data_IF_718107042884
#
_entry.id   IF_718107042884
#
_cell.length_a   1.000
_cell.length_b   1.000
_cell.length_c   1.000
_cell.angle_alpha   90.00
_cell.angle_beta   90.00
_cell.angle_gamma   90.00
#
_symmetry.space_group_name_H-M   'P 1'
#
loop_
_entity.id
_entity.type
_entity.pdbx_description
1 polymer ?
#
# COMPACT_ATOMS: atom_id res chain seq x y z
N UNK A 1 6.60 -48.21 12.06
CA UNK A 1 7.56 -49.43 12.73
C UNK A 1 6.44 -50.64 12.87
N UNK A 2 7.10 -51.57 12.03
CA UNK A 2 6.67 -52.82 11.98
C UNK A 2 5.57 -53.35 12.04
N UNK A 3 4.90 -54.23 11.50
CA UNK A 3 5.16 -55.38 10.79
C UNK A 3 4.49 -55.44 9.14
N UNK A 4 4.72 -55.26 8.18
CA UNK A 4 4.99 -56.39 7.30
C UNK A 4 3.98 -57.50 7.08
N UNK A 5 3.91 -57.57 5.43
CA UNK A 5 3.85 -57.83 4.56
C UNK A 5 3.90 -59.51 4.38
N UNK A 6 3.41 -60.03 3.58
CA UNK A 6 3.07 -61.40 2.57
C UNK A 6 1.68 -61.60 2.80
N UNK A 7 1.26 -62.81 2.12
CA UNK A 7 1.12 -63.44 1.02
C UNK A 7 -0.02 -63.20 -0.41
N UNK A 8 0.71 -62.84 -1.84
CA UNK A 8 0.44 -63.19 -2.63
C UNK A 8 -0.44 -64.67 -2.87
N UNK A 9 -1.42 -64.40 -3.57
CA UNK A 9 -1.70 -65.45 -5.21
C UNK A 9 -3.33 -65.57 -5.49
N UNK A 10 -3.64 -66.03 -6.56
CA UNK A 10 -4.96 -66.71 -6.88
C UNK A 10 -5.88 -65.69 -6.83
N UNK A 11 -5.98 -64.96 -7.92
CA UNK A 11 -7.31 -65.23 -8.80
C UNK A 11 -7.27 -63.77 -10.17
N UNK A 12 -6.54 -64.35 -11.09
CA UNK A 12 -6.33 -63.58 -12.68
C UNK A 12 -7.94 -63.81 -13.34
N UNK A 13 -9.21 -63.00 -12.76
CA UNK A 13 -10.04 -63.36 -14.20
C UNK A 13 -10.01 -61.55 -14.44
N UNK A 14 -10.17 -60.95 -15.64
CA UNK A 14 -10.44 -59.95 -16.16
C UNK A 14 -11.37 -58.94 -16.00
N UNK A 15 -10.73 -58.16 -15.38
CA UNK A 15 -11.61 -56.66 -14.94
C UNK A 15 -10.62 -55.36 -15.67
N UNK A 16 -11.17 -55.22 -17.16
CA UNK A 16 -11.01 -53.60 -18.11
C UNK A 16 -9.69 -52.93 -17.61
N UNK A 17 -8.73 -53.27 -18.50
CA UNK A 17 -7.60 -51.91 -17.90
C UNK A 17 -8.10 -50.96 -18.59
N UNK A 18 -9.03 -51.08 -19.30
CA UNK A 18 -9.93 -49.76 -19.99
C UNK A 18 -11.02 -48.63 -18.66
N UNK A 19 -11.23 -49.17 -17.86
CA UNK A 19 -11.80 -48.68 -16.35
C UNK A 19 -11.38 -47.74 -15.94
N UNK A 20 -9.41 -48.32 -15.43
CA UNK A 20 -8.88 -47.95 -14.91
C UNK A 20 -8.14 -46.50 -15.51
N UNK A 21 -7.76 -46.54 -16.64
CA UNK A 21 -7.49 -45.41 -17.25
C UNK A 21 -8.80 -44.13 -17.77
N UNK A 22 -9.87 -44.22 -17.50
CA UNK A 22 -10.76 -43.58 -17.29
C UNK A 22 -10.86 -42.69 -16.02
N UNK A 23 -10.43 -43.35 -14.86
CA UNK A 23 -10.32 -42.61 -13.69
C UNK A 23 -8.92 -42.07 -13.23
N UNK A 24 -7.75 -41.93 -14.36
CA UNK A 24 -6.59 -41.24 -14.90
C UNK A 24 -6.46 -40.23 -15.62
N UNK A 25 -7.71 -39.61 -16.65
CA UNK A 25 -7.79 -38.93 -17.52
C UNK A 25 -9.25 -37.96 -16.58
N UNK A 26 -9.54 -38.05 -15.80
CA UNK A 26 -10.71 -37.26 -15.37
C UNK A 26 -9.65 -36.22 -14.26
N UNK A 27 -8.56 -36.80 -13.96
CA UNK A 27 -7.98 -35.92 -13.05
C UNK A 27 -6.72 -35.25 -13.80
N UNK A 28 -6.90 -35.01 -15.05
CA UNK A 28 -5.77 -34.26 -15.96
C UNK A 28 -6.69 -32.70 -16.61
N UNK A 29 -7.59 -32.24 -15.64
CA UNK A 29 -8.65 -30.46 -15.58
C UNK A 29 -7.76 -30.61 -14.41
N UNK A 30 -6.52 -29.69 -14.93
CA UNK A 30 -5.16 -29.66 -14.02
C UNK A 30 -6.31 -28.74 -12.38
N UNK A 31 -6.15 -28.97 -10.98
CA UNK A 31 -6.13 -28.25 -10.30
C UNK A 31 -4.29 -28.03 -10.40
N UNK A 32 -4.41 -26.50 -10.89
CA UNK A 32 -3.12 -25.70 -10.67
C UNK A 32 -2.87 -25.04 -9.68
N UNK A 33 -1.95 -26.02 -8.58
CA UNK A 33 -1.70 -26.09 -7.62
C UNK A 33 -1.10 -24.82 -7.04
N UNK A 34 -1.04 -23.96 -5.91
CA UNK A 34 -0.79 -23.10 -5.44
C UNK A 34 0.86 -23.33 -5.21
N UNK A 35 1.93 -21.96 -5.16
CA UNK A 35 2.86 -22.34 -4.83
C UNK A 35 3.21 -22.66 -3.34
N UNK A 36 3.91 -23.22 -2.86
CA UNK A 36 4.81 -23.48 -1.50
C UNK A 36 5.97 -23.59 -1.26
N UNK A 37 6.42 -22.46 -0.25
CA UNK A 37 7.69 -22.45 0.31
C UNK A 37 7.37 -23.61 1.70
N UNK A 38 8.74 -24.04 2.12
CA UNK A 38 8.75 -24.65 2.61
C UNK A 38 8.95 -23.64 4.19
N UNK A 39 9.03 -24.75 5.34
CA UNK A 39 8.88 -24.40 6.76
C UNK A 39 10.23 -23.29 6.85
N UNK A 40 10.16 -21.58 7.06
CA UNK A 40 11.26 -21.27 7.16
C UNK A 40 12.44 -21.50 5.98
N UNK A 41 11.75 -21.51 4.56
CA UNK A 41 12.47 -21.69 3.52
C UNK A 41 12.12 -20.84 2.52
N UNK A 42 13.19 -19.72 1.50
CA UNK A 42 12.81 -19.36 0.46
C UNK A 42 12.71 -19.93 -0.25
N UNK A 43 11.61 -20.33 -1.34
CA UNK A 43 11.53 -21.02 -2.43
C UNK A 43 11.36 -20.08 -3.54
N UNK A 44 12.33 -20.04 -4.62
CA UNK A 44 11.90 -19.51 -5.88
C UNK A 44 10.46 -20.23 -6.56
N UNK A 45 9.89 -18.97 -6.89
CA UNK A 45 8.05 -19.61 -7.52
C UNK A 45 8.27 -18.48 -8.73
N UNK A 46 9.34 -17.94 -9.41
CA UNK A 46 8.80 -16.78 -9.89
C UNK A 46 8.83 -15.67 -10.31
N UNK A 47 8.30 -14.50 -11.17
CA UNK A 47 8.46 -14.73 -12.29
C UNK A 47 9.94 -14.96 -12.53
N UNK A 48 10.56 -15.59 -13.58
CA UNK A 48 11.77 -16.13 -14.01
C UNK A 48 12.05 -14.74 -15.53
N UNK A 49 13.48 -14.54 -15.62
CA UNK A 49 14.44 -14.50 -16.93
C UNK A 49 14.13 -12.67 -16.59
N UNK A 50 14.08 -11.98 -15.30
CA UNK A 50 14.27 -10.66 -15.17
C UNK A 50 14.69 -9.85 -13.56
N UNK A 51 14.63 -8.47 -13.46
CA UNK A 51 14.80 -7.96 -12.01
C UNK A 51 13.31 -7.75 -11.82
N UNK A 52 12.54 -8.28 -10.83
CA UNK A 52 11.07 -7.75 -10.25
C UNK A 52 11.50 -6.44 -9.43
N UNK A 53 10.98 -5.64 -9.48
CA UNK A 53 11.27 -4.34 -8.59
C UNK A 53 9.91 -4.33 -8.01
N UNK A 54 8.49 -4.38 -8.58
CA UNK A 54 7.08 -4.68 -7.77
C UNK A 54 6.65 -5.70 -7.59
N UNK A 55 5.73 -5.95 -6.32
CA UNK A 55 4.99 -6.85 -6.27
C UNK A 55 4.02 -6.96 -5.52
N UNK A 56 2.58 -6.81 -6.19
CA UNK A 56 0.84 -6.62 -5.02
C UNK A 56 0.52 -7.63 -5.61
N UNK A 57 -0.50 -8.21 -4.31
CA UNK A 57 -1.35 -9.35 -4.05
C UNK A 57 -2.68 -8.45 -4.13
N UNK A 58 -3.69 -9.21 -4.82
CA UNK A 58 -5.06 -8.70 -5.01
C UNK A 58 -5.58 -8.99 -3.61
N UNK A 59 -6.17 -8.26 -3.02
CA UNK A 59 -6.99 -7.44 -2.00
C UNK A 59 -7.91 -8.60 -1.39
N UNK A 60 -8.83 -9.04 -2.81
CA UNK A 60 -9.69 -9.84 -2.84
C UNK A 60 -9.76 -11.44 -2.80
N UNK A 61 -8.48 -11.98 -3.65
CA UNK A 61 -8.21 -12.90 -4.18
C UNK A 61 -6.11 -13.18 -3.61
N UNK A 62 -5.77 -13.12 -2.68
CA UNK A 62 -4.70 -13.60 -2.76
C UNK A 62 -3.53 -14.66 -3.19
N UNK A 63 -4.60 -15.55 -4.39
CA UNK A 63 -4.43 -16.36 -4.74
C UNK A 63 -3.51 -15.91 -6.07
N UNK A 64 -4.59 -14.47 -6.79
CA UNK A 64 -3.70 -13.45 -7.46
C UNK A 64 -2.88 -12.46 -7.53
N UNK A 65 -1.58 -12.46 -8.20
CA UNK A 65 -0.60 -11.40 -7.76
C UNK A 65 -0.35 -11.21 -9.22
N UNK A 66 0.85 -10.11 -9.16
CA UNK A 66 1.37 -9.44 -9.86
C UNK A 66 2.61 -8.77 -9.73
N UNK A 67 3.84 -8.85 -10.39
CA UNK A 67 4.76 -8.68 -10.61
C UNK A 67 5.38 -7.79 -11.52
N UNK A 68 5.77 -6.56 -11.30
CA UNK A 68 6.27 -6.08 -12.33
C UNK A 68 7.91 -5.87 -12.54
N UNK A 69 8.80 -5.50 -13.53
CA UNK A 69 10.13 -4.94 -13.74
C UNK A 69 10.22 -4.62 -15.23
N UNK A 70 11.51 -4.56 -15.59
CA UNK A 70 11.72 -4.62 -17.00
C UNK A 70 11.06 -5.29 -18.06
N UNK A 71 10.78 -6.17 -18.06
CA UNK A 71 9.85 -7.50 -18.69
C UNK A 71 8.49 -7.15 -18.43
N UNK A 72 8.37 -6.01 -18.08
CA UNK A 72 6.63 -5.57 -18.03
C UNK A 72 6.27 -6.06 -16.57
N UNK A 73 5.12 -6.33 -17.27
CA UNK A 73 4.10 -7.26 -16.10
C UNK A 73 3.53 -8.34 -15.83
N UNK A 74 3.75 -9.14 -14.94
CA UNK A 74 3.38 -10.57 -14.94
C UNK A 74 2.17 -10.78 -13.81
N UNK A 75 1.40 -11.91 -14.16
CA UNK A 75 0.21 -12.45 -13.36
C UNK A 75 0.22 -13.77 -12.94
N UNK A 76 0.06 -13.90 -11.88
CA UNK A 76 -0.26 -15.74 -11.24
C UNK A 76 -1.58 -15.30 -10.72
N UNK A 77 -2.47 -16.58 -10.84
CA UNK A 77 -3.79 -16.58 -10.53
C UNK A 77 -3.76 -17.84 -9.34
N UNK A 78 -2.57 -18.53 -9.07
CA UNK A 78 -2.62 -19.82 -8.52
C UNK A 78 -1.43 -19.62 -7.18
N UNK A 79 -1.77 -18.41 -6.63
CA UNK A 79 -0.50 -18.08 -5.65
C UNK A 79 1.16 -18.52 -5.94
N UNK A 80 1.61 -18.05 -7.37
CA UNK A 80 2.46 -18.30 -7.32
C UNK A 80 2.82 -19.17 -8.30
N UNK A 81 2.20 -20.12 -8.51
CA UNK A 81 2.88 -21.61 -8.94
C UNK A 81 2.75 -21.49 -10.83
N UNK A 82 2.38 -20.43 -11.14
CA UNK A 82 2.65 -19.89 -12.63
C UNK A 82 2.48 -18.67 -12.60
N UNK A 83 3.25 -18.15 -13.52
CA UNK A 83 3.16 -16.86 -14.46
C UNK A 83 3.07 -16.46 -15.83
N UNK A 84 2.40 -15.82 -15.92
CA UNK A 84 2.34 -15.23 -17.64
C UNK A 84 1.99 -13.55 -17.73
N UNK A 85 3.04 -13.51 -18.50
CA UNK A 85 3.58 -11.94 -19.28
C UNK A 85 1.87 -11.03 -19.91
N UNK A 86 1.43 -10.24 -18.88
CA UNK A 86 0.10 -9.41 -19.05
C UNK A 86 0.80 -7.93 -19.48
N UNK A 87 1.15 -7.51 -21.14
CA UNK A 87 1.67 -6.67 -20.96
C UNK A 87 1.30 -5.86 -22.28
N UNK A 88 0.13 -6.39 -22.97
CA UNK A 88 -0.98 -5.96 -23.84
C UNK A 88 -0.85 -4.62 -23.75
N UNK A 89 -1.05 -3.39 -24.87
CA UNK A 89 -0.74 -1.84 -24.23
C UNK A 89 0.55 -1.30 -24.01
N UNK A 90 1.48 -2.51 -23.48
CA UNK A 90 2.60 -1.39 -22.37
C UNK A 90 3.61 -1.18 -23.94
N UNK A 91 4.40 0.03 -23.68
CA UNK A 91 5.46 -0.20 -24.55
C UNK A 91 6.46 -1.17 -24.23
N UNK A 92 7.08 -1.25 -25.17
CA UNK A 92 8.28 -2.63 -25.29
C UNK A 92 9.48 -2.45 -24.36
N UNK A 93 9.43 -1.11 -23.99
CA UNK A 93 10.79 -0.90 -23.31
C UNK A 93 10.34 -0.07 -22.00
N UNK A 94 8.54 -0.46 -21.52
CA UNK A 94 8.38 0.22 -20.15
C UNK A 94 8.91 -0.54 -18.88
N UNK A 95 9.88 0.01 -18.29
CA UNK A 95 10.63 -0.77 -17.35
C UNK A 95 9.45 -0.60 -15.83
N UNK A 96 8.71 -1.36 -15.65
CA UNK A 96 7.63 -1.16 -14.23
C UNK A 96 8.18 -1.06 -13.04
N UNK A 97 8.18 -0.13 -12.66
CA UNK A 97 8.91 0.22 -11.15
C UNK A 97 7.79 0.00 -9.79
N UNK A 98 6.84 0.06 -10.38
CA UNK A 98 5.47 0.24 -8.97
C UNK A 98 4.36 0.09 -9.81
N UNK A 99 3.63 -1.35 -9.22
CA UNK A 99 2.22 -1.82 -9.06
C UNK A 99 1.25 -1.20 -8.17
N UNK A 100 0.09 -1.03 -8.27
CA UNK A 100 -0.89 -0.87 -7.70
C UNK A 100 -2.48 -1.42 -8.05
N UNK A 101 -3.03 -1.80 -7.41
CA UNK A 101 -4.03 -2.69 -7.58
C UNK A 101 -5.37 -1.81 -6.35
N UNK A 102 -6.30 -1.91 -7.46
CA UNK A 102 -7.45 -0.51 -6.76
C UNK A 102 -8.11 -1.70 -5.21
N UNK A 103 -8.72 -1.12 -4.65
CA UNK A 103 -9.12 -1.86 -3.33
C UNK A 103 -9.72 -2.46 -3.43
N UNK A 104 -10.64 -1.92 -4.12
CA UNK A 104 -12.55 -1.98 -4.16
C UNK A 104 -12.79 -2.63 -5.36
N UNK A 105 -11.58 -2.27 -6.87
CA UNK A 105 -12.14 -2.74 -7.76
C UNK A 105 -10.77 -3.75 -8.38
N UNK A 106 -10.54 -5.03 -7.49
CA UNK A 106 -8.99 -5.72 -8.33
C UNK A 106 -9.19 -6.01 -9.56
N UNK A 107 -9.45 -5.61 -10.52
CA UNK A 107 -9.50 -5.49 -11.82
C UNK A 107 -9.12 -4.47 -12.43
N UNK A 108 -9.04 -3.49 -11.80
CA UNK A 108 -8.46 -2.69 -11.81
C UNK A 108 -7.24 -1.87 -11.46
N UNK A 109 -6.02 -1.68 -12.37
CA UNK A 109 -4.64 -2.01 -11.99
C UNK A 109 -3.96 -0.41 -12.31
N UNK A 110 -3.07 -0.56 -11.72
CA UNK A 110 -1.80 1.07 -12.44
C UNK A 110 -0.51 0.05 -12.25
N UNK A 111 -0.16 1.03 -13.12
CA UNK A 111 1.40 0.80 -13.72
C UNK A 111 2.06 2.05 -13.61
N UNK A 112 3.11 2.14 -12.75
CA UNK A 112 3.84 3.47 -12.82
C UNK A 112 5.55 2.97 -13.28
N UNK A 113 6.38 3.69 -14.18
CA UNK A 113 7.52 3.46 -14.64
C UNK A 113 7.99 5.06 -15.80
N UNK A 114 9.39 4.66 -15.99
CA UNK A 114 9.59 5.51 -16.88
C UNK A 114 8.45 6.14 -17.96
N UNK A 115 7.96 7.09 -18.48
CA UNK A 115 6.96 7.44 -19.27
C UNK A 115 5.42 7.49 -18.63
N UNK A 116 5.17 7.52 -17.66
CA UNK A 116 4.13 7.54 -16.97
C UNK A 116 3.54 6.70 -16.08
N UNK A 117 2.09 6.89 -15.83
CA UNK A 117 1.77 5.77 -15.65
C UNK A 117 0.32 4.98 -16.73
N UNK A 118 0.38 3.97 -16.32
CA UNK A 118 -0.76 3.07 -17.33
C UNK A 118 -1.63 1.99 -16.44
N UNK A 119 -2.63 2.40 -16.52
CA UNK A 119 -3.78 1.41 -16.23
C UNK A 119 -4.64 0.65 -16.84
N UNK A 120 -4.89 -0.52 -16.20
CA UNK A 120 -5.95 -1.81 -16.59
C UNK A 120 -6.99 -1.91 -15.99
N UNK A 121 -8.20 -1.97 -16.39
CA UNK A 121 -9.57 -2.13 -15.86
C UNK A 121 -9.75 -3.65 -16.22
N UNK A 122 -9.21 -4.75 -16.49
CA UNK A 122 -9.42 -5.93 -16.99
C UNK A 122 -8.70 -7.11 -16.16
N UNK A 123 -7.79 -6.84 -15.03
CA UNK A 123 -6.90 -7.56 -14.57
C UNK A 123 -5.57 -8.11 -15.27
N UNK A 124 -4.92 -6.76 -15.89
CA UNK A 124 -3.73 -7.02 -16.86
C UNK A 124 -4.14 -6.87 -18.34
N UNK A 125 -5.01 -7.85 -18.67
CA UNK A 125 -5.29 -8.06 -19.79
C UNK A 125 -5.00 -7.13 -20.79
N UNK A 126 -5.35 -5.93 -20.68
CA UNK A 126 -4.71 -4.85 -21.66
C UNK A 126 -4.53 -2.96 -20.78
N UNK A 127 -3.68 -2.91 -21.31
CA UNK A 127 -3.19 -1.49 -20.62
C UNK A 127 -3.21 -0.48 -21.28
N UNK A 128 -3.67 0.90 -20.91
CA UNK A 128 -3.45 2.25 -21.23
C UNK A 128 -2.89 3.61 -20.57
N UNK A 129 -2.36 4.17 -21.32
CA UNK A 129 -2.06 5.37 -21.06
C UNK A 129 -2.40 6.31 -20.38
N UNK A 130 -2.31 6.44 -18.98
CA UNK A 130 -3.22 7.64 -18.41
C UNK A 130 -2.16 9.22 -17.99
N UNK A 131 -2.09 9.48 -18.96
CA UNK A 131 -0.66 10.68 -18.03
C UNK A 131 -1.01 11.89 -18.51
N UNK A 132 -2.22 12.19 -18.88
CA UNK A 132 -2.67 13.87 -19.09
C UNK A 132 -2.26 14.06 -17.73
N UNK A 133 -1.23 15.62 -17.82
CA UNK A 133 -1.41 16.02 -16.42
C UNK A 133 0.32 16.06 -15.96
N UNK A 134 0.28 15.02 -16.59
CA UNK A 134 1.95 14.53 -15.97
C UNK A 134 3.08 14.83 -16.77
N UNK A 135 4.38 15.44 -16.53
CA UNK A 135 5.42 15.60 -17.37
C UNK A 135 6.07 14.49 -18.49
N UNK A 136 7.08 14.79 -18.80
CA UNK A 136 7.36 13.64 -20.25
C UNK A 136 8.49 13.12 -19.83
N UNK A 137 8.99 13.76 -19.10
CA UNK A 137 10.98 13.75 -18.38
C UNK A 137 10.55 12.96 -17.11
N UNK A 138 10.28 12.08 -16.75
CA UNK A 138 10.33 11.76 -15.21
C UNK A 138 9.77 10.34 -15.16
N UNK A 139 10.20 9.76 -13.87
CA UNK A 139 9.43 8.12 -13.98
C UNK A 139 8.62 8.21 -12.07
N UNK A 140 7.45 7.60 -12.38
CA UNK A 140 6.90 7.01 -11.45
C UNK A 140 7.27 6.18 -10.50
N UNK A 141 7.60 6.40 -9.19
CA UNK A 141 8.33 5.53 -8.57
C UNK A 141 7.80 4.81 -7.24
N UNK A 142 6.30 6.01 -6.56
CA UNK A 142 5.50 4.95 -5.86
C UNK A 142 3.94 5.68 -6.82
N UNK A 143 3.04 4.77 -6.19
CA UNK A 143 1.38 4.52 -6.45
C UNK A 143 0.67 4.44 -5.25
N UNK A 144 -0.05 5.48 -4.70
CA UNK A 144 -1.07 5.08 -3.48
C UNK A 144 -2.21 5.44 -4.30
N UNK A 145 -3.19 4.76 -3.69
CA UNK A 145 -4.67 4.82 -4.31
C UNK A 145 -5.42 5.36 -2.66
N UNK A 146 -6.04 5.69 -2.81
CA UNK A 146 -7.03 6.10 -0.95
C UNK A 146 -8.09 4.91 -1.46
N UNK A 147 -8.02 4.15 -0.53
CA UNK A 147 -8.43 2.99 0.12
C UNK A 147 -9.97 3.23 0.14
N UNK A 148 -10.67 4.41 0.36
CA UNK A 148 -12.30 5.01 0.22
C UNK A 148 -12.46 4.97 -0.90
N UNK A 149 -12.07 6.04 -1.83
CA UNK A 149 -12.05 6.52 -3.04
C UNK A 149 -11.53 5.80 -4.06
N UNK A 150 -11.35 5.31 -4.46
CA UNK A 150 -9.97 4.84 -5.83
C UNK A 150 -10.04 5.43 -6.58
N UNK A 151 -10.74 6.48 -7.06
CA UNK A 151 -10.91 7.35 -8.62
C UNK A 151 -9.86 8.70 -7.75
N UNK A 152 -9.68 8.36 -6.06
CA UNK A 152 -8.65 9.27 -5.90
C UNK A 152 -7.52 8.61 -5.97
N UNK A 153 -6.04 9.02 -6.54
CA UNK A 153 -4.89 8.05 -6.23
C UNK A 153 -3.75 9.65 -6.34
N UNK A 154 -2.48 9.04 -6.10
CA UNK A 154 -1.18 9.93 -6.00
C UNK A 154 0.03 9.28 -6.61
N UNK A 155 0.68 9.79 -7.41
CA UNK A 155 1.84 9.14 -8.03
C UNK A 155 3.13 10.12 -7.37
N UNK A 156 3.90 9.67 -6.54
CA UNK A 156 5.20 10.09 -6.10
C UNK A 156 6.14 9.62 -7.32
N UNK A 157 7.20 10.51 -7.47
CA UNK A 157 8.04 11.04 -9.08
C UNK A 157 9.38 11.09 -8.39
N UNK A 158 10.18 10.25 -8.93
CA UNK A 158 11.94 10.18 -8.75
C UNK A 158 12.23 9.29 -10.51
N UNK A 159 13.14 10.10 -11.16
CA UNK A 159 13.83 9.79 -12.04
C UNK A 159 15.09 8.81 -11.69
N UNK A 160 14.93 7.33 -11.61
CA UNK A 160 16.16 6.89 -11.59
C UNK A 160 16.51 6.62 -12.64
N UNK A 161 18.08 6.37 -13.60
CA UNK A 161 19.08 6.71 -12.61
C UNK A 161 18.83 8.60 -13.05
N UNK A 162 18.10 9.33 -13.46
CA UNK A 162 18.81 10.79 -13.75
C UNK A 162 18.49 11.60 -12.59
N UNK A 163 18.06 11.21 -11.34
CA UNK A 163 17.23 11.91 -10.19
C UNK A 163 16.42 13.70 -11.22
N UNK A 164 15.33 13.08 -11.56
CA UNK A 164 14.49 14.11 -12.10
C UNK A 164 13.03 14.09 -11.78
N UNK A 165 12.92 14.05 -10.37
CA UNK A 165 12.02 13.84 -9.71
C UNK A 165 10.99 15.32 -9.26
N UNK A 166 9.72 15.31 -9.63
CA UNK A 166 8.67 16.82 -10.00
C UNK A 166 7.95 16.23 -8.40
N UNK A 167 7.57 15.68 -7.96
CA UNK A 167 7.33 15.94 -6.22
C UNK A 167 6.14 14.91 -6.89
N UNK A 168 4.43 15.33 -5.87
CA UNK A 168 4.03 14.31 -6.20
C UNK A 168 2.62 14.75 -6.91
N UNK A 169 1.80 14.16 -7.71
CA UNK A 169 0.59 13.98 -8.37
C UNK A 169 -0.67 13.64 -8.10
N UNK A 170 -1.31 14.53 -7.96
CA UNK A 170 -3.34 13.83 -7.37
C UNK A 170 -3.80 13.63 -8.94
N UNK A 171 -4.50 12.55 -8.97
CA UNK A 171 -5.83 12.28 -9.21
C UNK A 171 -7.42 11.99 -8.78
N UNK A 172 -8.26 12.76 -9.14
CA UNK A 172 -9.65 12.18 -8.36
C UNK A 172 -10.51 11.87 -9.50
N UNK A 173 -10.25 11.36 -10.63
CA UNK A 173 -10.52 10.28 -11.74
C UNK A 173 -10.06 9.08 -12.15
N UNK A 174 -9.29 8.45 -11.18
CA UNK A 174 -8.62 7.26 -11.62
C UNK A 174 -7.84 7.16 -12.75
N UNK A 175 -7.33 8.40 -12.78
CA UNK A 175 -5.95 8.58 -13.31
C UNK A 175 -5.94 9.42 -14.93
N UNK A 176 -7.47 9.42 -15.27
CA UNK A 176 -8.16 10.28 -16.60
C UNK A 176 -7.14 11.19 -16.04
N UNK A 177 -6.98 12.23 -15.33
CA UNK A 177 -5.83 13.73 -15.26
C UNK A 177 -5.09 13.89 -14.07
N UNK A 178 -4.15 14.17 -14.16
CA UNK A 178 -3.06 14.61 -12.86
C UNK A 178 -2.98 15.81 -12.66
N UNK A 179 -3.23 16.37 -11.12
CA UNK A 179 -2.61 17.65 -10.89
C UNK A 179 -1.02 17.66 -9.81
N UNK A 180 -0.41 18.72 -10.21
CA UNK A 180 0.86 19.00 -9.10
C UNK A 180 0.15 19.56 -7.69
N UNK A 181 0.69 18.96 -6.94
CA UNK A 181 0.18 19.06 -5.31
C UNK A 181 1.49 19.12 -4.09
N UNK A 182 2.13 20.05 -4.84
CA UNK A 182 3.61 20.10 -3.93
C UNK A 182 3.90 21.24 -3.12
N UNK A 183 2.78 22.32 -2.81
CA UNK A 183 3.02 23.02 -1.50
C UNK A 183 3.45 22.40 -0.64
N UNK A 184 4.86 23.17 0.04
CA UNK A 184 5.44 22.86 1.19
C UNK A 184 6.71 21.39 1.03
N UNK A 185 6.12 20.94 -0.34
CA UNK A 185 7.21 20.02 -0.65
C UNK A 185 8.90 20.96 -0.60
N UNK A 186 9.91 20.25 -0.32
CA UNK A 186 11.74 20.92 0.00
C UNK A 186 11.71 21.08 -1.52
N UNK A 187 11.53 22.25 -2.28
CA UNK A 187 12.42 22.78 -3.28
C UNK A 187 13.84 22.60 -3.20
N UNK A 188 14.41 22.56 -3.87
CA UNK A 188 16.06 22.27 -3.55
C UNK A 188 16.61 24.13 -4.07
N UNK A 189 16.86 24.58 -3.21
CA UNK A 189 17.40 26.05 -3.34
C UNK A 189 18.61 26.08 -4.54
N UNK A 190 19.36 25.39 -5.13
CA UNK A 190 20.20 25.45 -5.70
C UNK A 190 19.93 24.23 -6.91
N UNK A 191 19.58 24.49 -7.95
CA UNK A 191 19.57 23.60 -9.13
C UNK A 191 20.94 24.06 -10.07
N UNK A 192 21.68 23.64 -10.21
CA UNK A 192 22.85 24.08 -11.05
C UNK A 192 22.54 23.41 -12.96
N UNK A 193 21.55 23.22 -12.86
CA UNK A 193 20.57 23.01 -14.08
C UNK A 193 18.95 23.14 -14.38
N UNK A 194 18.83 24.04 -13.88
CA UNK A 194 17.62 25.47 -14.39
C UNK A 194 16.18 24.82 -13.66
N UNK A 195 15.70 23.80 -12.97
CA UNK A 195 14.65 22.79 -12.40
C UNK A 195 14.75 22.99 -11.06
N UNK A 196 13.93 22.60 -9.76
CA UNK A 196 14.10 22.49 -8.96
C UNK A 196 13.61 21.06 -9.04
N UNK A 197 14.34 19.85 -8.09
CA UNK A 197 14.09 18.28 -8.25
C UNK A 197 13.36 18.42 -7.07
N UNK A 198 12.44 17.28 -7.19
CA UNK A 198 11.55 16.96 -5.60
C UNK A 198 11.68 15.53 -6.10
N UNK A 199 12.47 14.76 -5.13
CA UNK A 199 12.12 13.16 -5.37
C UNK A 199 11.34 12.62 -4.46
N UNK A 200 10.35 12.13 -4.88
CA UNK A 200 9.74 11.51 -3.62
C UNK A 200 9.84 9.46 -4.28
N UNK A 201 9.98 9.43 -2.91
CA UNK A 201 10.55 7.79 -3.27
C UNK A 201 9.30 6.81 -2.60
N UNK A 202 8.99 7.38 -1.23
CA UNK A 202 7.67 6.71 -0.64
C UNK A 202 6.55 7.69 -0.80
N UNK A 203 5.30 6.82 -0.61
CA UNK A 203 4.47 7.74 -0.28
C UNK A 203 3.09 6.56 0.29
N UNK A 204 2.55 7.35 0.95
CA UNK A 204 1.55 6.85 1.82
C UNK A 204 0.49 7.30 2.21
N UNK A 205 -0.74 6.89 2.19
CA UNK A 205 -1.77 7.30 2.65
C UNK A 205 -2.74 6.51 3.87
N UNK A 206 -2.91 7.45 4.90
CA UNK A 206 -3.60 7.04 6.26
C UNK A 206 -5.06 5.98 5.82
N UNK A 207 -5.03 4.89 6.31
CA UNK A 207 -6.28 4.25 6.18
C UNK A 207 -7.48 4.59 6.62
N UNK A 208 -7.29 4.95 7.59
CA UNK A 208 -8.17 5.17 8.73
C UNK A 208 -8.84 7.25 8.59
N UNK A 209 -7.65 7.61 8.00
CA UNK A 209 -8.25 9.43 7.10
C UNK A 209 -7.49 9.37 5.95
N UNK A 210 -8.07 9.37 4.74
CA UNK A 210 -7.21 9.36 3.40
C UNK A 210 -7.06 11.06 3.06
N UNK A 211 -7.46 11.92 3.40
CA UNK A 211 -6.72 13.16 3.64
C UNK A 211 -5.31 13.15 4.29
N UNK A 212 -5.15 12.20 5.66
CA UNK A 212 -3.93 12.13 5.73
C UNK A 212 -2.84 11.58 4.82
N UNK A 213 -1.45 12.11 4.54
CA UNK A 213 -0.86 11.57 3.69
C UNK A 213 0.55 11.30 4.48
N UNK A 214 1.62 11.07 3.20
CA UNK A 214 2.60 10.38 4.30
C UNK A 214 4.22 10.86 2.99
N UNK A 215 4.58 11.45 2.55
CA UNK A 215 5.52 11.45 1.32
C UNK A 215 6.94 11.24 2.13
N UNK A 216 8.03 10.22 1.61
CA UNK A 216 9.68 10.25 2.06
C UNK A 216 10.22 10.58 0.75
N UNK A 217 11.12 11.74 1.22
CA UNK A 217 11.86 12.03 0.17
C UNK A 217 13.23 12.05 0.41
N UNK A 218 14.05 13.01 -0.24
CA UNK A 218 15.29 12.84 -0.53
C UNK A 218 16.23 13.79 0.78
N UNK A 219 14.85 14.49 1.40
CA UNK A 219 14.71 15.49 1.96
C UNK A 219 14.35 15.41 3.52
N UNK A 220 13.96 14.23 3.60
CA UNK A 220 13.26 13.35 5.38
C UNK A 220 11.79 13.37 4.51
N UNK A 221 10.52 13.64 5.50
CA UNK A 221 9.58 12.83 5.61
C UNK A 221 8.68 14.41 5.83
N UNK A 222 7.60 14.17 4.73
CA UNK A 222 6.51 15.37 4.47
C UNK A 222 5.16 14.66 4.94
N UNK A 223 4.10 15.26 5.59
CA UNK A 223 3.05 15.19 6.35
C UNK A 223 2.02 16.14 5.82
N UNK A 224 0.83 15.78 4.88
CA UNK A 224 -0.44 16.05 4.26
C UNK A 224 -1.35 15.57 5.29
N UNK A 225 -2.28 16.80 5.36
CA UNK A 225 -3.54 16.81 6.42
C UNK A 225 -4.77 16.76 6.05
N UNK A 226 -4.70 16.98 4.69
CA UNK A 226 -5.00 17.98 3.60
C UNK A 226 -5.63 16.98 1.96
N UNK A 227 -5.39 15.78 2.15
CA UNK A 227 -5.40 15.30 0.76
C UNK A 227 -4.06 15.98 -0.25
N UNK A 228 -2.96 16.36 -0.09
CA UNK A 228 -1.72 16.52 -0.70
C UNK A 228 -1.76 17.83 -0.75
N UNK A 229 -2.79 18.69 -0.53
CA UNK A 229 -2.84 20.37 -1.01
C UNK A 229 -1.48 21.04 -0.47
N UNK A 230 -1.22 20.69 0.84
CA UNK A 230 0.23 21.53 1.54
C UNK A 230 1.02 20.06 2.54
N UNK A 231 2.28 20.44 2.45
CA UNK A 231 3.03 19.25 3.23
C UNK A 231 3.60 20.54 4.36
N UNK A 232 3.68 19.46 5.07
CA UNK A 232 4.90 20.02 6.14
C UNK A 232 5.68 19.12 6.40
N UNK A 233 7.23 19.39 7.08
CA UNK A 233 8.25 18.51 7.39
C UNK A 233 7.90 17.94 8.82
N UNK A 234 7.81 16.64 8.89
CA UNK A 234 7.65 15.91 10.61
C UNK A 234 9.40 15.22 10.37
N UNK A 235 10.34 15.98 10.56
CA UNK A 235 11.81 15.27 10.43
C UNK A 235 12.65 15.34 11.87
N UNK A 236 11.76 15.58 12.98
CA UNK A 236 12.37 15.59 14.13
C UNK A 236 12.90 14.14 14.42
N UNK A 237 14.03 14.18 15.26
CA UNK A 237 14.94 12.89 15.74
C UNK A 237 15.36 12.04 14.22
N UNK A 238 15.01 12.54 13.21
CA UNK A 238 15.54 11.88 12.23
C UNK A 238 17.10 12.13 11.66
N UNK A 239 18.09 11.59 11.55
CA UNK A 239 19.32 11.77 11.23
C UNK A 239 19.67 12.54 10.17
N UNK A 240 18.99 13.64 9.54
CA UNK A 240 18.91 13.89 8.27
C UNK A 240 20.50 14.35 7.63
N UNK A 241 21.04 13.96 6.63
CA UNK A 241 22.36 14.50 6.03
C UNK A 241 21.93 14.47 4.42
N UNK A 242 23.21 14.68 4.07
CA UNK A 242 23.27 14.78 2.33
C UNK A 242 22.97 13.83 1.49
N UNK A 243 22.99 13.05 1.96
CA UNK A 243 22.61 11.50 1.59
C UNK A 243 21.09 10.54 1.78
N UNK A 244 20.62 11.54 2.56
CA UNK A 244 19.57 11.04 3.33
C UNK A 244 18.24 10.93 2.31
N UNK A 245 17.90 9.47 2.49
CA UNK A 245 16.31 9.01 1.20
C UNK A 245 15.38 8.36 2.40
N UNK A 246 14.32 8.44 2.17
CA UNK A 246 12.96 7.65 2.60
C UNK A 246 12.99 6.98 1.71
N UNK A 247 13.58 5.49 1.32
CA UNK A 247 12.62 4.90 0.32
C UNK A 247 11.47 4.76 0.63
N UNK A 248 10.79 4.17 2.04
CA UNK A 248 10.08 3.12 2.67
C UNK A 248 9.54 3.48 3.65
N UNK A 249 7.58 3.99 3.65
CA UNK A 249 7.34 4.28 4.80
C UNK A 249 5.78 3.19 4.65
N UNK A 250 5.72 3.09 6.41
CA UNK A 250 4.40 1.62 6.56
C UNK A 250 3.67 2.29 7.53
N UNK A 251 2.33 2.95 7.36
CA UNK A 251 2.02 3.53 8.72
C UNK A 251 0.67 1.95 9.25
N UNK A 252 0.77 1.95 10.46
CA UNK A 252 -0.44 1.17 10.98
C UNK A 252 -1.28 1.12 10.99
N UNK A 253 -1.93 0.28 10.41
CA UNK A 253 -3.50 0.33 9.56
C UNK A 253 -4.34 0.08 10.38
N UNK A 254 -4.51 -0.21 11.83
CA UNK A 254 -4.95 -0.40 12.80
C UNK A 254 -5.98 0.93 13.40
N UNK A 255 -4.36 1.54 13.52
CA UNK A 255 -5.25 2.96 13.98
C UNK A 255 -4.89 4.43 12.89
N UNK A 256 -4.04 4.41 12.07
CA UNK A 256 -3.29 5.60 11.70
C UNK A 256 -2.00 6.41 12.53
N UNK A 257 -1.90 5.87 13.50
CA UNK A 257 -1.15 6.27 14.54
C UNK A 257 0.04 6.56 14.45
N UNK A 258 0.49 5.29 14.24
CA UNK A 258 2.07 4.99 14.05
C UNK A 258 2.36 5.10 12.72
N UNK A 259 3.91 5.72 12.20
CA UNK A 259 4.23 5.85 11.20
C UNK A 259 5.86 5.32 11.22
N UNK A 260 5.94 3.97 10.54
CA UNK A 260 7.36 3.78 10.30
C UNK A 260 7.57 4.01 8.93
N UNK A 261 9.32 4.58 9.22
CA UNK A 261 10.08 4.97 8.82
C UNK A 261 11.26 3.77 7.41
N UNK A 262 11.40 4.05 7.04
CA UNK A 262 12.31 3.06 6.71
C UNK A 262 13.83 3.73 6.06
N UNK A 263 15.11 3.80 6.41
CA UNK A 263 16.17 4.82 6.07
C UNK A 263 17.33 3.92 5.08
N UNK A 264 17.70 5.22 4.41
CA UNK A 264 19.47 4.41 3.63
C UNK A 264 19.97 4.72 5.28
N UNK A 265 20.89 3.04 5.35
CA UNK A 265 21.71 3.08 6.06
C UNK A 265 21.72 3.79 7.21
N UNK A 266 20.03 4.33 7.90
CA UNK A 266 20.28 4.72 9.28
C UNK A 266 18.97 3.75 10.13
N UNK A 267 18.98 2.66 9.59
CA UNK A 267 17.79 1.49 10.58
C UNK A 267 16.59 2.21 10.27
N UNK A 268 15.19 1.83 10.54
CA UNK A 268 14.11 1.90 10.66
C UNK A 268 13.46 2.80 12.04
N UNK A 269 13.09 4.17 11.76
CA UNK A 269 12.56 4.76 12.60
C UNK A 269 10.91 4.39 12.94
N UNK A 270 10.72 5.23 13.69
CA UNK A 270 9.29 5.37 13.97
C UNK A 270 8.56 6.25 14.50
N UNK A 271 7.46 7.05 13.96
CA UNK A 271 6.72 8.39 14.97
C UNK A 271 5.59 8.26 15.71
N UNK A 272 5.18 8.22 16.69
CA UNK A 272 3.87 8.02 16.85
C UNK A 272 3.41 8.93 16.98
N UNK A 273 1.87 9.93 16.26
CA UNK A 273 1.05 10.70 16.52
C UNK A 273 0.26 10.70 17.46
N UNK A 274 0.58 12.24 18.31
CA UNK A 274 -0.91 11.97 19.29
C UNK A 274 -2.14 12.17 18.47
N UNK A 275 -2.91 11.29 18.81
CA UNK A 275 -4.40 11.03 17.50
C UNK A 275 -5.48 12.18 19.21
N UNK A 276 -6.26 12.33 17.81
CA UNK A 276 -7.09 13.10 18.73
C UNK A 276 -8.10 12.06 19.79
N UNK A 277 -7.96 10.69 19.96
CA UNK A 277 -8.76 9.74 20.79
C UNK A 277 -7.25 9.79 21.90
N UNK A 278 -5.76 9.54 21.81
CA UNK A 278 -4.80 9.77 22.61
C UNK A 278 -4.98 11.17 23.67
N UNK A 279 -6.20 11.40 24.32
CA UNK A 279 -5.88 12.75 25.25
C UNK A 279 -5.35 12.35 26.59
N UNK A 280 -5.06 11.03 27.20
CA UNK A 280 -4.17 10.67 28.50
C UNK A 280 -2.34 11.18 27.91
N UNK A 281 -1.97 10.80 26.58
CA UNK A 281 -1.00 10.87 25.80
C UNK A 281 0.37 10.09 26.37
N UNK A 282 -0.51 8.94 26.40
CA UNK A 282 0.44 7.47 26.67
C UNK A 282 0.80 6.32 25.05
N UNK A 283 -0.32 7.02 23.96
CA UNK A 283 0.39 6.87 22.67
C UNK A 283 -0.60 5.70 22.73
N UNK A 284 -1.31 4.90 23.23
CA UNK A 284 -2.47 4.50 22.57
C UNK A 284 -3.63 4.84 22.41
N UNK A 285 -4.97 4.05 22.34
CA UNK A 285 -6.62 4.42 22.33
C UNK A 285 -7.06 3.95 23.34
N UNK A 286 -7.54 3.74 24.60
CA UNK A 286 -7.94 2.56 25.29
C UNK A 286 -9.11 3.55 26.50
N UNK A 287 -9.46 2.76 27.61
CA UNK A 287 -10.99 2.78 28.11
C UNK A 287 -10.20 3.98 28.71
N UNK A 288 -8.81 4.56 29.50
CA UNK A 288 -8.22 5.30 30.02
C UNK A 288 -8.63 6.80 29.47
N UNK A 289 -8.97 6.81 27.90
CA UNK A 289 -8.88 7.95 27.23
C UNK A 289 -10.68 8.53 27.55
N UNK A 290 -11.38 7.23 26.99
CA UNK A 290 -12.75 7.24 27.05
C UNK A 290 -13.51 8.01 28.43
N UNK A 291 -12.44 7.29 29.36
CA UNK A 291 -13.12 8.02 31.12
C UNK A 291 -12.52 9.66 30.80
N UNK A 292 -11.62 10.10 30.30
CA UNK A 292 -11.14 11.01 30.65
C UNK A 292 -12.37 12.03 29.49
N UNK A 293 -12.66 11.53 28.63
CA UNK A 293 -13.71 12.40 27.64
C UNK A 293 -15.02 12.04 28.17
N UNK A 294 -15.07 11.18 28.84
CA UNK A 294 -16.46 11.02 30.08
C UNK A 294 -16.26 11.86 31.06
N UNK A 295 -15.50 12.19 31.82
CA UNK A 295 -15.13 13.12 32.67
C UNK A 295 -15.52 14.30 32.48
N UNK A 296 -14.67 14.70 31.25
CA UNK A 296 -14.23 16.33 30.09
C UNK A 296 -16.41 16.70 30.18
N UNK A 297 -17.02 15.46 29.48
CA UNK A 297 -18.40 15.73 29.19
C UNK A 297 -19.29 16.26 30.29
N UNK A 298 -18.76 16.00 31.65
CA UNK A 298 -19.76 16.37 32.89
C UNK A 298 -19.01 17.70 33.45
N UNK A 299 -18.06 18.11 32.89
CA UNK A 299 -17.34 19.78 33.43
C UNK A 299 -17.84 20.93 32.48
N UNK A 300 -18.10 22.06 32.91
CA UNK A 300 -17.86 23.57 32.04
C UNK A 300 -16.65 23.23 31.10
N UNK A 301 -17.21 23.96 29.82
CA UNK A 301 -15.70 24.57 28.75
C UNK A 301 -14.94 25.09 29.54
N UNK A 302 -13.94 25.20 29.85
CA UNK A 302 -12.48 25.62 30.50
C UNK A 302 -11.17 25.92 29.21
N UNK A 303 -11.36 26.82 27.69
CA UNK A 303 -10.75 27.29 27.39
C UNK A 303 -9.90 26.79 26.49
N UNK A 304 -8.74 26.74 25.96
CA UNK A 304 -8.29 26.45 24.65
C UNK A 304 -7.52 25.08 25.24
N UNK A 305 -7.47 24.75 26.12
CA UNK A 305 -7.15 23.28 26.47
C UNK A 305 -8.22 22.16 26.24
N UNK A 306 -9.27 22.25 26.22
CA UNK A 306 -10.33 22.18 26.63
C UNK A 306 -11.12 20.19 25.33
N UNK A 307 -10.81 19.30 26.38
CA UNK A 307 -10.63 17.71 25.63
C UNK A 307 -11.91 17.43 24.72
N UNK A 308 -12.89 18.41 24.91
CA UNK A 308 -13.98 18.51 23.66
C UNK A 308 -13.83 19.38 22.57
N UNK A 309 -12.79 20.09 22.42
CA UNK A 309 -12.26 20.48 20.85
C UNK A 309 -11.44 19.41 20.75
N UNK A 310 -12.04 18.59 20.15
CA UNK A 310 -11.04 16.84 19.08
C UNK A 310 -10.70 17.68 18.02
N UNK A 311 -10.80 18.81 17.36
CA UNK A 311 -10.12 19.35 16.56
C UNK A 311 -9.29 20.53 16.51
N UNK A 312 -8.99 21.48 17.73
CA UNK A 312 -8.34 22.37 17.62
C UNK A 312 -8.52 23.58 17.58
N UNK A 313 -9.92 23.80 17.02
CA UNK A 313 -10.21 25.33 16.57
C UNK A 313 -11.27 26.28 17.58
N UNK A 314 -11.26 25.60 19.04
CA UNK A 314 -11.55 26.55 19.73
C UNK A 314 -13.23 26.75 19.97
N UNK A 315 -13.59 25.64 19.39
CA UNK A 315 -15.15 25.36 18.94
C UNK A 315 -15.87 24.03 19.65
N UNK A 316 -16.78 24.33 20.24
CA UNK A 316 -17.43 22.79 20.16
C UNK A 316 -18.34 22.31 19.06
N UNK A 317 -18.41 21.61 17.77
CA UNK A 317 -19.10 21.33 16.82
C UNK A 317 -18.98 19.48 16.46
N UNK A 318 -20.35 19.91 15.48
CA UNK A 318 -20.49 18.74 14.51
C UNK A 318 -19.63 17.72 14.34
N UNK A 319 -18.06 18.13 13.65
CA UNK A 319 -17.14 17.62 13.83
C UNK A 319 -16.19 17.07 14.54
N UNK A 320 -16.39 17.66 15.97
CA UNK A 320 -15.65 17.08 17.21
C UNK A 320 -16.67 16.50 17.58
N UNK A 321 -18.41 16.17 17.35
CA UNK A 321 -19.42 14.83 17.41
C UNK A 321 -19.27 13.75 16.59
N UNK A 322 -18.73 13.70 15.61
CA UNK A 322 -18.03 13.05 14.20
C UNK A 322 -16.93 12.60 14.85
N UNK A 323 -15.96 12.77 15.11
CA UNK A 323 -14.24 12.31 15.93
C UNK A 323 -15.00 11.32 17.21
N UNK A 324 -15.99 11.89 17.78
CA UNK A 324 -16.50 11.30 18.93
C UNK A 324 -17.32 9.97 18.63
N UNK A 325 -18.21 9.63 17.90
CA UNK A 325 -18.71 8.68 17.47
C UNK A 325 -17.93 7.62 16.71
N UNK A 326 -16.93 8.00 15.78
CA UNK A 326 -15.62 6.98 15.12
C UNK A 326 -15.11 6.25 16.25
N UNK A 327 -14.92 6.98 17.19
CA UNK A 327 -13.85 6.33 18.43
C UNK A 327 -14.85 5.54 19.17
N UNK A 328 -16.26 5.41 19.47
CA UNK A 328 -17.06 4.44 19.82
C UNK A 328 -17.57 3.16 19.10
N UNK A 329 -17.19 3.25 18.08
CA UNK A 329 -17.47 2.31 16.58
C UNK A 329 -16.13 1.16 16.34
N UNK A 330 -15.36 1.59 17.38
CA UNK A 330 -13.88 0.37 17.07
C UNK A 330 -13.85 -1.06 17.89
N UNK A 331 -13.77 -1.86 17.28
CA UNK A 331 -13.96 -3.21 18.30
C UNK A 331 -13.31 -2.81 19.47
N UNK A 332 -12.10 -2.18 19.90
CA UNK A 332 -11.46 -2.28 20.98
C UNK A 332 -12.29 -1.61 22.20
N UNK A 333 -13.52 -0.73 21.68
CA UNK A 333 -14.29 -0.05 22.82
C UNK A 333 -15.52 -0.97 23.46
N UNK A 334 -15.02 -2.39 22.57
CA UNK A 334 -16.86 -3.84 22.91
C UNK A 334 -16.84 -4.32 24.34
N UNK A 335 -17.58 -3.90 25.33
CA UNK A 335 -17.74 -4.84 26.40
C UNK A 335 -17.78 -6.15 26.87
N UNK A 336 -17.02 -6.51 27.91
CA UNK A 336 -16.64 -7.99 28.20
C UNK A 336 -18.26 -8.38 28.11
N UNK A 337 -18.66 -9.97 27.20
CA UNK A 337 -19.99 -10.07 27.10
C UNK A 337 -20.01 -10.43 29.07
N UNK A 338 -21.15 -10.17 29.42
CA UNK A 338 -20.92 -10.81 31.32
C UNK A 338 -21.26 -12.15 30.84
N UNK A 339 -19.97 -12.94 31.48
CA UNK A 339 -19.93 -14.85 31.60
C UNK A 339 -21.42 -14.83 32.61
N UNK A 340 -21.79 -15.94 31.41
CA UNK A 340 -22.78 -17.08 31.65
C UNK A 340 -22.00 -18.34 31.85
#
# INVERSE_FOLDING_TARGET
MNRVMTVLEHSTTKYNASVLICICLLLAGGFAGIAQAGINKWTAIGPEGGTVTTVAIDPVDPLTLYAGGYGGVFKSSNGGASWQAVTSGLPSDFGVSVLAIDPVDPLTLYAGGYGGVFKSSNGGASWQAVTSGLPSDFGVSVLAIDPVDPLTLYAGTAAVPFNRGKGVFKSTNGGASWQAVNSGLPVPLFSFVGAPVLIVSALTIDPVDPETLYAGTDKGVFKSSNGGDSWQAINSGLPLSRSFRVPALAIDPLDGATLYVGTNGNSVFKITFKTLGDINQDGDIDRSDLARITAALNQPADGPDDVRDLNGDLSIDALDARKLVLLCTQPQCAAPRPNR
#
